data_IF_156890816957
#
_entry.id   IF_156890816957
#
_cell.length_a   1.000
_cell.length_b   1.000
_cell.length_c   1.000
_cell.angle_alpha   90.00
_cell.angle_beta   90.00
_cell.angle_gamma   90.00
#
_symmetry.space_group_name_H-M   'P 1'
#
loop_
_entity.id
_entity.type
_entity.pdbx_description
1 polymer ?
#
# COMPACT_ATOMS: atom_id res chain seq x y z
N UNK A 1 -7.80 -66.25 -44.98
CA UNK A 1 -6.28 -67.38 -44.98
C UNK A 1 -5.05 -66.38 -44.98
N UNK A 2 -4.48 -66.18 -43.75
CA UNK A 2 -4.22 -66.86 -42.14
C UNK A 2 -3.34 -65.74 -41.64
N UNK A 3 -3.88 -66.26 -40.17
CA UNK A 3 -3.40 -65.77 -39.21
C UNK A 3 -2.11 -64.92 -38.92
N UNK A 4 -2.00 -64.03 -37.89
CA UNK A 4 -1.61 -63.87 -37.00
C UNK A 4 -1.47 -62.70 -36.09
N UNK A 5 -1.64 -62.99 -34.93
CA UNK A 5 -2.18 -61.67 -33.89
C UNK A 5 -0.77 -61.19 -32.84
N UNK A 6 -1.05 -61.05 -31.64
CA UNK A 6 -0.94 -59.40 -31.22
C UNK A 6 0.18 -59.02 -30.55
N UNK A 7 0.21 -57.86 -30.25
CA UNK A 7 1.22 -57.10 -28.65
C UNK A 7 0.05 -56.10 -28.31
N UNK A 8 -0.89 -55.40 -27.73
CA UNK A 8 -0.42 -54.99 -26.29
C UNK A 8 0.17 -53.72 -26.00
N UNK A 9 -0.61 -52.76 -25.77
CA UNK A 9 -0.79 -52.48 -24.26
C UNK A 9 -2.19 -51.27 -24.61
N UNK A 10 -3.13 -51.62 -23.35
CA UNK A 10 -4.00 -50.82 -23.60
C UNK A 10 -4.52 -51.16 -21.98
N UNK A 11 -4.30 -49.72 -21.25
CA UNK A 11 -5.18 -49.97 -19.89
C UNK A 11 -4.07 -49.41 -18.63
N UNK A 12 -4.15 -48.62 -18.14
CA UNK A 12 -4.39 -47.83 -16.61
C UNK A 12 -4.61 -46.69 -16.28
N UNK A 13 -5.63 -45.94 -16.62
CA UNK A 13 -6.28 -45.06 -15.45
C UNK A 13 -6.42 -45.55 -14.40
N UNK A 14 -5.94 -45.07 -13.36
CA UNK A 14 -6.92 -44.98 -11.72
C UNK A 14 -6.14 -45.49 -10.82
N UNK A 15 -4.92 -45.05 -10.12
CA UNK A 15 -5.20 -45.23 -8.70
C UNK A 15 -3.96 -44.56 -8.04
N UNK A 16 -3.92 -43.15 -7.94
CA UNK A 16 -3.35 -42.90 -6.88
C UNK A 16 -4.09 -41.83 -6.41
N UNK A 17 -4.99 -41.80 -5.17
CA UNK A 17 -5.37 -41.07 -4.38
C UNK A 17 -5.67 -41.79 -3.06
N UNK A 18 -4.59 -42.09 -2.23
CA UNK A 18 -4.68 -43.00 -1.25
C UNK A 18 -3.19 -42.75 -0.62
N UNK A 19 -3.14 -41.51 -0.16
CA UNK A 19 -1.59 -41.54 0.52
C UNK A 19 -1.44 -40.65 1.37
N UNK A 20 -2.56 -40.06 1.55
CA UNK A 20 -2.18 -38.18 3.13
C UNK A 20 -3.12 -39.20 4.31
N UNK A 21 -3.60 -40.45 4.37
CA UNK A 21 -4.66 -40.61 5.39
C UNK A 21 -3.45 -42.13 6.06
N UNK A 22 -2.49 -41.93 7.37
CA UNK A 22 -1.96 -42.67 7.84
C UNK A 22 -0.29 -42.62 8.25
N UNK A 23 -0.16 -42.02 9.01
CA UNK A 23 0.56 -41.89 9.85
C UNK A 23 1.10 -40.92 10.91
N UNK A 24 0.43 -41.22 11.78
CA UNK A 24 0.92 -40.82 13.30
C UNK A 24 0.32 -41.77 14.31
N UNK A 25 0.92 -42.73 14.38
CA UNK A 25 0.95 -42.70 15.82
C UNK A 25 2.46 -43.61 16.21
N UNK A 26 2.78 -43.59 17.29
CA UNK A 26 4.04 -44.31 17.89
C UNK A 26 5.41 -43.31 17.92
N UNK A 27 5.91 -42.43 19.01
CA UNK A 27 6.41 -42.86 19.71
C UNK A 27 6.97 -42.09 20.84
N UNK A 28 7.20 -42.47 22.09
CA UNK A 28 7.12 -41.79 22.97
C UNK A 28 8.35 -41.68 23.83
N UNK A 29 8.44 -40.95 24.59
CA UNK A 29 9.56 -40.71 25.48
C UNK A 29 11.00 -40.07 25.70
N UNK A 30 11.39 -38.75 26.01
CA UNK A 30 12.65 -38.24 26.79
C UNK A 30 12.09 -37.14 27.46
N UNK A 31 12.68 -36.89 28.22
CA UNK A 31 12.34 -36.36 29.55
C UNK A 31 13.04 -34.51 29.68
N UNK A 32 12.47 -33.66 29.94
CA UNK A 32 12.71 -32.20 30.52
C UNK A 32 13.51 -31.95 31.45
N UNK A 33 14.04 -30.58 30.85
CA UNK A 33 15.20 -29.98 32.20
C UNK A 33 14.52 -28.16 31.80
N UNK A 34 13.79 -27.37 33.02
CA UNK A 34 13.72 -26.24 33.23
C UNK A 34 13.67 -25.09 32.24
N UNK A 35 12.95 -23.62 32.44
CA UNK A 35 12.45 -23.32 33.13
C UNK A 35 11.21 -22.92 33.05
N UNK A 36 10.22 -22.42 33.73
CA UNK A 36 9.51 -21.66 33.98
C UNK A 36 8.27 -20.85 33.12
N UNK A 37 6.79 -21.43 33.81
CA UNK A 37 5.07 -21.02 33.79
C UNK A 37 5.10 -20.19 34.03
N UNK A 38 4.11 -18.63 33.44
CA UNK A 38 3.03 -18.16 33.97
C UNK A 38 1.77 -18.76 32.79
N UNK A 39 1.03 -19.69 33.08
CA UNK A 39 -0.53 -19.74 32.28
C UNK A 39 -1.23 -19.83 33.92
N UNK A 40 -2.31 -19.01 33.94
CA UNK A 40 -3.09 -18.93 35.18
C UNK A 40 -4.83 -18.97 34.11
N UNK A 41 -5.08 -19.98 33.55
CA UNK A 41 -6.23 -20.16 32.89
C UNK A 41 -6.92 -21.49 33.62
N UNK A 42 -7.53 -20.73 34.78
CA UNK A 42 -8.70 -21.86 35.50
C UNK A 42 -9.87 -21.35 34.64
N UNK A 43 -10.78 -22.43 34.31
CA UNK A 43 -11.74 -22.25 33.71
C UNK A 43 -12.78 -23.15 35.21
N UNK A 44 -13.50 -22.29 35.49
CA UNK A 44 -14.86 -22.52 36.75
C UNK A 44 -15.90 -22.50 35.30
N UNK A 45 -16.48 -23.89 35.11
CA UNK A 45 -17.22 -24.14 34.74
C UNK A 45 -19.16 -23.55 35.35
N UNK A 46 -20.16 -22.26 35.13
CA UNK A 46 -21.25 -22.09 35.55
C UNK A 46 -22.04 -21.45 34.64
N UNK A 47 -23.02 -22.49 33.78
CA UNK A 47 -23.68 -21.47 32.85
C UNK A 47 -24.99 -20.74 33.53
N UNK A 48 -24.30 -19.32 33.50
CA UNK A 48 -25.03 -18.08 33.46
C UNK A 48 -24.57 -16.91 33.47
N UNK A 49 -24.93 -16.04 32.09
CA UNK A 49 -24.73 -14.71 31.82
C UNK A 49 -23.84 -14.11 30.71
N UNK A 50 -24.09 -14.61 29.71
CA UNK A 50 -23.14 -13.67 28.20
C UNK A 50 -24.01 -12.47 28.08
N UNK A 51 -24.00 -11.70 29.09
CA UNK A 51 -24.69 -10.16 28.40
C UNK A 51 -24.32 -9.11 29.24
N UNK A 52 -22.90 -9.42 29.31
CA UNK A 52 -22.37 -7.73 29.98
C UNK A 52 -20.55 -7.85 29.74
N UNK A 53 -20.28 -8.07 28.42
CA UNK A 53 -18.59 -7.80 28.65
C UNK A 53 -18.71 -6.89 26.87
N UNK A 54 -19.20 -6.56 26.38
CA UNK A 54 -19.08 -6.07 24.98
C UNK A 54 -19.34 -3.96 24.83
N UNK A 55 -19.61 -4.05 26.44
CA UNK A 55 -20.33 -2.53 26.08
C UNK A 55 -19.19 -1.47 26.48
N UNK A 56 -18.41 -2.24 27.46
CA UNK A 56 -17.22 -1.91 27.98
C UNK A 56 -15.53 -1.54 27.27
N UNK A 57 -15.47 -2.61 26.05
CA UNK A 57 -14.81 -2.33 25.10
C UNK A 57 -14.71 -2.00 23.94
N UNK A 58 -16.32 -1.76 23.52
CA UNK A 58 -16.84 -0.38 22.63
C UNK A 58 -16.39 0.91 23.51
N UNK A 59 -17.23 0.98 24.13
CA UNK A 59 -16.75 2.37 24.99
C UNK A 59 -15.44 3.06 25.00
N UNK A 60 -14.77 2.13 25.50
CA UNK A 60 -12.67 2.40 25.55
C UNK A 60 -12.86 2.66 24.18
N UNK A 61 -12.92 1.86 23.17
CA UNK A 61 -12.76 2.26 21.76
C UNK A 61 -12.98 3.34 21.31
N UNK A 62 -14.48 3.96 21.50
CA UNK A 62 -14.71 5.21 21.17
C UNK A 62 -14.15 6.17 22.12
N UNK A 63 -13.74 6.17 23.20
CA UNK A 63 -13.20 7.15 23.72
C UNK A 63 -11.85 7.63 23.18
N UNK A 64 -10.92 6.70 22.83
CA UNK A 64 -9.66 6.10 22.18
C UNK A 64 -9.70 7.48 20.53
N UNK A 65 -10.55 6.73 19.90
CA UNK A 65 -10.85 7.75 18.82
C UNK A 65 -10.59 8.97 19.09
N UNK A 66 -11.70 8.96 19.91
CA UNK A 66 -12.48 10.63 20.04
C UNK A 66 -10.90 11.79 21.01
N UNK A 67 -10.20 10.99 21.29
CA UNK A 67 -8.81 11.80 22.16
C UNK A 67 -7.73 11.66 20.84
N UNK A 68 -7.82 10.39 20.03
CA UNK A 68 -6.77 10.98 18.71
C UNK A 68 -7.46 11.94 17.91
N UNK A 69 -8.74 12.29 17.98
CA UNK A 69 -9.19 13.00 16.96
C UNK A 69 -8.96 14.55 17.55
N UNK A 70 -9.21 14.73 18.44
CA UNK A 70 -8.49 15.95 19.47
C UNK A 70 -7.32 15.89 19.42
N UNK A 71 -6.04 15.01 19.38
CA UNK A 71 -4.71 15.40 19.54
C UNK A 71 -4.21 15.63 17.83
N UNK A 72 -5.34 15.07 17.01
CA UNK A 72 -4.68 15.76 15.75
C UNK A 72 -5.31 16.75 15.47
N UNK A 73 -6.03 17.63 16.20
CA UNK A 73 -6.57 18.98 15.77
C UNK A 73 -5.44 20.28 15.96
N UNK A 74 -4.45 19.37 17.26
CA UNK A 74 -4.06 20.25 18.00
C UNK A 74 -2.36 20.77 17.23
N UNK A 75 -2.40 19.46 16.44
CA UNK A 75 -0.80 19.18 15.15
C UNK A 75 -0.93 20.15 14.42
N UNK A 76 0.49 21.38 13.99
CA UNK A 76 0.32 22.46 13.61
C UNK A 76 0.05 22.53 11.90
N UNK A 77 0.02 21.13 11.57
CA UNK A 77 -0.42 20.89 9.89
C UNK A 77 -1.84 20.64 9.56
N UNK A 78 -3.01 20.88 10.63
CA UNK A 78 -3.95 20.31 10.98
C UNK A 78 -4.73 21.53 10.26
N UNK A 79 -4.36 22.71 10.38
CA UNK A 79 -4.53 24.23 9.79
C UNK A 79 -4.80 24.18 8.64
N UNK A 80 -3.71 23.72 7.63
CA UNK A 80 -3.23 23.37 6.39
C UNK A 80 -4.27 22.18 5.75
N UNK A 81 -4.85 21.60 6.22
CA UNK A 81 -5.85 20.66 5.89
C UNK A 81 -6.26 20.82 4.66
N UNK A 82 -7.36 21.71 4.70
CA UNK A 82 -8.29 22.60 3.01
C UNK A 82 -6.87 22.97 2.18
N UNK A 83 -5.56 23.61 2.15
CA UNK A 83 -4.91 23.73 1.30
C UNK A 83 -4.06 23.14 0.72
N UNK A 84 -3.52 22.08 1.82
CA UNK A 84 -3.18 20.55 1.18
C UNK A 84 -3.72 20.25 -0.14
N UNK A 85 -5.16 19.53 0.53
CA UNK A 85 -6.06 18.87 -0.39
C UNK A 85 -6.19 19.79 -1.85
N UNK A 86 -5.97 21.52 -2.14
CA UNK A 86 -6.33 21.92 -2.93
C UNK A 86 -5.42 21.97 -3.67
N UNK A 87 -3.77 22.45 -3.27
CA UNK A 87 -2.58 22.34 -3.76
C UNK A 87 -2.72 21.29 -4.40
N UNK A 88 -2.66 20.16 -3.73
CA UNK A 88 -2.52 18.35 -4.23
C UNK A 88 -3.54 18.06 -5.58
N UNK A 89 -4.42 18.41 -5.89
CA UNK A 89 -5.17 18.59 -6.64
C UNK A 89 -4.67 19.52 -8.05
N UNK A 90 -4.70 20.92 -7.86
CA UNK A 90 -4.48 21.84 -8.57
C UNK A 90 -2.50 21.79 -9.72
N UNK A 91 -1.84 21.02 -8.73
CA UNK A 91 -0.49 21.02 -9.16
C UNK A 91 -0.14 19.64 -9.18
N UNK A 92 0.88 19.21 -9.88
CA UNK A 92 1.20 17.88 -10.23
C UNK A 92 2.36 17.56 -9.07
N UNK A 93 3.13 18.57 -8.36
CA UNK A 93 4.12 18.51 -7.55
C UNK A 93 4.31 19.31 -6.06
N UNK A 94 4.02 18.81 -4.83
CA UNK A 94 3.16 19.92 -4.15
C UNK A 94 4.93 19.59 -2.84
N UNK A 95 5.68 20.69 -2.78
CA UNK A 95 6.95 20.34 -1.92
C UNK A 95 6.56 20.96 -0.41
N UNK A 96 6.35 20.29 0.79
CA UNK A 96 5.88 20.62 2.11
C UNK A 96 6.96 20.64 2.79
N UNK A 97 7.39 21.63 3.63
CA UNK A 97 8.13 21.61 4.84
C UNK A 97 7.43 22.42 5.86
N UNK A 98 7.99 21.27 7.08
CA UNK A 98 8.23 21.30 7.98
C UNK A 98 8.72 21.07 9.33
N UNK A 99 8.93 21.74 10.64
CA UNK A 99 9.64 21.11 11.51
C UNK A 99 8.72 19.43 12.15
N UNK A 100 9.94 18.65 12.42
CA UNK A 100 9.75 17.20 12.71
C UNK A 100 8.58 16.90 14.26
N UNK A 101 7.62 16.47 13.90
CA UNK A 101 6.54 16.92 15.13
C UNK A 101 5.26 17.24 14.83
N UNK A 102 5.47 18.53 13.37
CA UNK A 102 4.09 19.14 12.90
C UNK A 102 3.19 18.15 12.20
N UNK A 103 3.34 16.59 12.03
CA UNK A 103 1.91 15.82 11.85
C UNK A 103 2.43 15.59 10.32
N UNK A 104 3.53 15.89 9.22
CA UNK A 104 3.24 15.54 7.95
C UNK A 104 2.85 14.28 7.94
N UNK A 105 4.17 13.56 8.01
CA UNK A 105 3.69 11.85 7.77
C UNK A 105 2.81 11.33 8.22
N UNK A 106 1.85 11.37 9.58
CA UNK A 106 0.65 10.87 9.94
C UNK A 106 -0.52 11.97 9.01
N UNK A 107 -0.68 13.00 9.31
CA UNK A 107 -1.91 13.67 8.82
C UNK A 107 -1.91 14.02 7.21
N UNK A 108 -0.68 14.15 6.57
CA UNK A 108 -1.34 14.76 5.38
C UNK A 108 -1.71 13.71 4.37
N UNK A 109 -1.08 12.10 4.13
CA UNK A 109 -1.87 10.89 3.94
C UNK A 109 -3.23 10.89 4.04
N UNK A 110 -3.50 10.94 5.60
CA UNK A 110 -4.95 11.02 6.18
C UNK A 110 -5.83 11.83 5.34
N UNK A 111 -5.79 13.11 5.50
CA UNK A 111 -6.22 14.38 5.07
C UNK A 111 -6.91 14.46 3.76
N UNK A 112 -5.91 13.36 2.30
CA UNK A 112 -5.92 13.10 1.25
C UNK A 112 -6.86 12.02 1.02
N UNK A 113 -6.95 11.06 2.23
CA UNK A 113 -7.47 9.79 2.26
C UNK A 113 -9.49 10.38 2.14
N UNK A 114 -9.18 10.66 3.85
CA UNK A 114 -10.51 11.17 4.13
C UNK A 114 -11.10 12.36 3.71
N UNK A 115 -10.82 12.74 2.87
CA UNK A 115 -11.80 14.18 2.23
C UNK A 115 -12.17 13.24 0.83
N UNK A 116 -11.27 12.29 0.51
CA UNK A 116 -11.79 11.42 -0.73
C UNK A 116 -11.35 12.36 -2.25
N UNK A 117 -10.91 13.04 -2.01
CA UNK A 117 -10.38 14.47 -3.10
C UNK A 117 -9.49 13.58 -4.28
N UNK A 118 -8.77 12.81 -4.05
CA UNK A 118 -7.75 12.17 -4.71
C UNK A 118 -8.95 10.64 -5.31
N UNK A 119 -9.46 10.23 -5.04
CA UNK A 119 -10.57 8.99 -5.58
C UNK A 119 -11.67 9.88 -6.50
N UNK A 120 -12.01 11.20 -6.12
CA UNK A 120 -12.82 11.97 -6.91
C UNK A 120 -12.20 12.44 -8.43
N UNK A 121 -10.68 13.20 -7.84
CA UNK A 121 -9.80 12.94 -9.43
C UNK A 121 -9.57 11.66 -10.14
N UNK A 122 -9.16 11.20 -9.34
CA UNK A 122 -9.08 10.05 -10.62
C UNK A 122 -10.19 9.71 -11.13
N UNK A 123 -11.44 9.35 -10.37
CA UNK A 123 -12.44 9.02 -11.23
C UNK A 123 -13.29 10.12 -12.50
N UNK A 124 -13.13 11.08 -12.50
CA UNK A 124 -12.98 12.36 -13.37
C UNK A 124 -12.20 12.14 -14.75
N UNK A 125 -10.63 11.50 -14.24
CA UNK A 125 -10.08 11.20 -15.75
C UNK A 125 -10.09 9.85 -16.01
N UNK A 126 -11.11 8.89 -15.46
CA UNK A 126 -11.60 8.05 -16.11
C UNK A 126 -11.82 7.74 -17.87
N UNK A 127 -11.20 7.17 -18.35
CA UNK A 127 -11.52 6.48 -19.83
C UNK A 127 -12.99 5.68 -20.07
N UNK A 128 -13.67 5.69 -20.76
CA UNK A 128 -14.53 4.84 -21.03
C UNK A 128 -14.05 2.76 -21.10
N UNK A 129 -13.11 3.01 -21.07
CA UNK A 129 -12.09 1.57 -21.44
C UNK A 129 -11.36 1.55 -19.76
N UNK A 130 -11.19 2.01 -19.01
CA UNK A 130 -10.56 1.65 -17.81
C UNK A 130 -11.03 1.26 -16.37
N UNK A 131 -10.68 -0.01 -16.02
CA UNK A 131 -11.03 -0.50 -14.81
C UNK A 131 -10.20 0.00 -13.82
N UNK A 132 -9.85 1.39 -13.24
CA UNK A 132 -8.65 1.48 -12.58
C UNK A 132 -9.57 1.53 -10.83
N UNK A 133 -9.72 0.72 -10.39
CA UNK A 133 -10.25 0.44 -8.92
C UNK A 133 -9.37 0.07 -7.62
N UNK A 134 -8.85 0.68 -8.36
CA UNK A 134 -7.37 1.54 -7.30
C UNK A 134 -7.19 2.74 -6.87
N UNK A 135 -7.42 3.83 -8.15
CA UNK A 135 -7.29 5.25 -8.15
C UNK A 135 -7.76 5.79 -7.10
N UNK A 136 -6.92 6.13 -6.67
CA UNK A 136 -6.87 7.10 -5.02
C UNK A 136 -6.24 6.52 -4.14
N UNK A 137 -5.30 5.23 -4.28
CA UNK A 137 -4.66 5.05 -3.17
C UNK A 137 -2.94 5.84 -3.11
N UNK A 138 -2.56 5.70 -2.46
CA UNK A 138 -1.57 6.65 -1.83
C UNK A 138 -0.44 6.05 -1.38
N UNK A 139 0.72 6.06 -2.06
CA UNK A 139 1.92 5.53 -1.07
C UNK A 139 3.04 6.79 -0.56
N UNK A 140 3.18 6.11 0.74
CA UNK A 140 4.19 7.33 1.26
C UNK A 140 5.35 6.74 2.00
N UNK A 141 6.33 7.07 1.16
CA UNK A 141 7.92 6.75 1.23
C UNK A 141 8.46 7.28 2.88
N UNK A 142 9.08 6.25 3.06
CA UNK A 142 10.00 6.30 4.60
C UNK A 142 11.48 5.55 4.52
N UNK A 143 12.61 6.68 4.50
CA UNK A 143 13.79 5.88 4.07
C UNK A 143 14.25 4.94 5.64
N UNK A 144 13.59 4.22 6.58
CA UNK A 144 13.71 3.24 7.65
C UNK A 144 12.43 2.33 7.96
N UNK A 145 12.57 1.00 7.39
CA UNK A 145 11.56 0.35 8.11
C UNK A 145 10.89 0.01 9.36
N UNK A 146 11.38 0.76 10.49
CA UNK A 146 11.03 0.69 12.16
C UNK A 146 9.91 2.53 11.45
N UNK A 147 10.33 3.42 11.03
CA UNK A 147 9.28 4.50 10.25
C UNK A 147 8.18 3.72 9.92
N UNK A 148 8.76 3.26 9.05
CA UNK A 148 7.00 3.11 8.28
C UNK A 148 5.85 2.33 8.46
N UNK A 149 6.76 1.37 9.75
CA UNK A 149 5.86 -0.03 10.26
C UNK A 149 5.38 1.28 11.21
N UNK A 150 5.63 2.15 12.29
CA UNK A 150 5.54 2.27 13.33
C UNK A 150 4.43 3.86 12.89
N UNK A 151 4.66 4.74 12.09
CA UNK A 151 3.76 5.46 11.04
C UNK A 151 2.70 5.16 10.98
N UNK A 152 2.63 3.84 10.06
CA UNK A 152 1.46 3.23 9.47
C UNK A 152 0.46 2.47 10.76
N UNK A 153 1.02 1.99 12.04
CA UNK A 153 -0.14 1.97 12.74
C UNK A 153 0.04 2.97 13.44
N UNK A 154 0.55 3.91 13.92
CA UNK A 154 -0.04 5.34 14.44
C UNK A 154 -1.41 6.10 13.76
N UNK A 155 -1.19 5.53 12.21
CA UNK A 155 -2.31 6.49 11.36
C UNK A 155 -3.75 5.51 11.31
N UNK A 156 -3.02 3.96 11.30
CA UNK A 156 -3.97 3.19 11.86
C UNK A 156 -5.11 3.41 12.51
N UNK A 157 -4.61 3.55 13.39
CA UNK A 157 -5.06 3.63 15.16
C UNK A 157 -5.77 5.15 15.43
N UNK A 158 -4.96 6.02 14.70
CA UNK A 158 -5.70 7.58 14.58
C UNK A 158 -7.11 7.80 13.65
N UNK A 159 -7.13 6.72 12.50
CA UNK A 159 -8.37 6.84 11.78
C UNK A 159 -8.84 5.42 12.15
N UNK A 160 -8.77 5.22 13.40
CA UNK A 160 -9.87 4.10 13.71
C UNK A 160 -10.35 2.72 13.15
N UNK A 161 -9.27 2.43 12.45
CA UNK A 161 -9.01 1.00 11.67
C UNK A 161 -7.93 0.09 12.12
N UNK A 162 -8.07 -1.04 11.49
CA UNK A 162 -7.22 -2.42 11.85
C UNK A 162 -6.18 -2.34 10.60
N UNK A 163 -4.51 -2.04 11.20
CA UNK A 163 -4.06 -2.18 10.31
C UNK A 163 -3.97 -3.64 9.22
N UNK A 164 -3.10 -2.69 8.07
CA UNK A 164 -3.90 -3.70 6.68
C UNK A 164 -5.02 -3.82 6.58
N UNK A 165 -5.77 -3.15 6.61
CA UNK A 165 -7.41 -2.01 5.78
C UNK A 165 -6.86 -1.09 5.36
N UNK A 166 -7.54 -0.13 5.84
CA UNK A 166 -7.45 0.91 4.81
C UNK A 166 -6.18 1.70 4.94
N UNK A 167 -5.15 1.61 6.20
CA UNK A 167 -4.18 1.69 6.35
C UNK A 167 -3.43 0.74 6.37
N UNK A 168 -1.94 0.33 5.65
CA UNK A 168 -0.93 -0.46 6.05
C UNK A 168 0.36 0.29 5.33
N UNK A 169 1.62 -0.79 5.75
CA UNK A 169 2.71 -0.78 5.34
C UNK A 169 3.50 -2.10 4.15
N UNK A 170 4.24 -1.57 3.86
CA UNK A 170 5.58 -2.65 2.84
C UNK A 170 6.75 -2.03 3.07
N UNK A 171 7.54 -3.08 4.29
CA UNK A 171 8.93 -3.24 3.96
C UNK A 171 9.53 -4.70 3.38
N UNK A 172 10.73 -4.44 3.29
CA UNK A 172 11.19 -6.04 2.89
C UNK A 172 11.08 -6.91 4.06
N UNK A 173 10.64 -7.84 3.37
CA UNK A 173 10.40 -9.27 4.29
C UNK A 173 8.86 -9.02 5.25
N UNK A 174 8.14 -8.07 5.13
CA UNK A 174 7.19 -8.13 6.22
C UNK A 174 5.75 -7.13 5.07
N UNK A 175 4.79 -7.40 4.87
CA UNK A 175 3.62 -6.69 4.13
C UNK A 175 2.50 -7.00 4.78
N UNK A 176 1.79 -5.69 5.64
CA UNK A 176 0.92 -5.72 6.00
C UNK A 176 -0.36 -4.75 4.99
N UNK A 177 -0.40 -5.39 3.84
CA UNK A 177 -1.42 -4.62 3.47
C UNK A 177 -2.55 -5.76 2.54
N UNK A 178 -3.69 -5.44 2.80
CA UNK A 178 -5.26 -5.89 1.44
C UNK A 178 -4.97 -5.11 0.58
N UNK A 179 -4.80 -5.67 -0.66
CA UNK A 179 -4.52 -5.46 -2.09
C UNK A 179 -5.37 -5.69 -3.08
N UNK A 180 -6.13 -6.90 -2.59
CA UNK A 180 -7.33 -7.72 -3.63
C UNK A 180 -8.82 -8.17 -2.74
N UNK A 181 -8.99 -7.73 -0.92
CA UNK A 181 -9.71 -7.87 -0.27
C UNK A 181 -10.70 -6.81 -0.44
N UNK A 182 -12.21 -6.52 0.08
CA UNK A 182 -13.02 -5.84 0.65
C UNK A 182 -12.44 -4.87 1.05
N UNK A 183 -11.39 -4.96 1.84
CA UNK A 183 -11.10 -3.76 2.97
C UNK A 183 -9.43 -2.89 2.07
N UNK A 184 -9.27 -3.25 0.74
CA UNK A 184 -8.30 -3.33 -0.28
C UNK A 184 -7.46 -1.51 1.06
N UNK A 185 -6.03 -2.37 1.05
CA UNK A 185 -5.48 -0.64 1.46
C UNK A 185 -5.36 0.44 0.46
N UNK A 186 -5.24 1.49 0.93
CA UNK A 186 -5.46 2.83 0.14
C UNK A 186 -4.48 3.59 0.57
N UNK A 187 -3.92 3.83 2.07
CA UNK A 187 -2.88 4.50 2.32
C UNK A 187 -1.31 3.73 2.85
N UNK A 188 -0.74 3.21 1.82
CA UNK A 188 0.18 2.49 2.28
C UNK A 188 1.65 3.44 2.63
N UNK A 189 2.04 2.65 3.68
CA UNK A 189 3.47 3.40 4.29
C UNK A 189 4.63 2.12 3.64
N UNK A 190 5.91 2.53 2.61
CA UNK A 190 6.91 1.85 1.97
C UNK A 190 7.55 2.15 2.94
N UNK A 191 8.99 1.18 2.78
CA UNK A 191 10.28 1.42 2.56
C UNK A 191 10.67 2.15 1.14
N UNK A 192 11.60 3.10 0.82
CA UNK A 192 11.87 3.94 -0.63
C UNK A 192 12.35 2.18 -1.71
N UNK A 193 13.02 1.67 -0.96
CA UNK A 193 13.60 0.38 -1.80
C UNK A 193 12.54 -0.94 -1.95
N UNK A 194 11.83 -0.67 -1.46
CA UNK A 194 9.88 -1.66 -1.79
C UNK A 194 9.48 -0.59 -2.95
N UNK A 195 9.29 0.55 -2.83
CA UNK A 195 8.83 1.65 -4.12
C UNK A 195 9.39 1.03 -5.33
N UNK A 196 10.80 1.32 -5.52
CA UNK A 196 11.57 1.72 -6.30
C UNK A 196 11.42 -0.48 -7.06
N UNK A 197 11.40 -1.24 -6.29
CA UNK A 197 11.00 -2.74 -6.48
C UNK A 197 9.55 -2.39 -7.07
N UNK A 198 8.66 -1.86 -7.20
CA UNK A 198 7.70 -1.92 -7.60
C UNK A 198 7.94 -1.71 -9.00
N UNK A 199 8.54 -0.34 -9.05
CA UNK A 199 8.47 0.56 -10.05
C UNK A 199 9.07 0.01 -11.20
N UNK A 200 9.91 -1.58 -10.86
CA UNK A 200 10.35 -2.13 -11.72
C UNK A 200 9.69 -3.13 -12.43
N UNK A 201 8.43 -3.14 -12.11
CA UNK A 201 7.39 -4.50 -12.32
C UNK A 201 6.43 -3.34 -13.02
N UNK A 202 5.85 -2.31 -12.55
CA UNK A 202 5.14 -1.14 -12.57
C UNK A 202 5.60 0.22 -12.72
N UNK A 203 6.40 0.28 -13.74
CA UNK A 203 6.85 1.86 -14.34
C UNK A 203 5.94 2.89 -13.97
N UNK A 204 4.44 2.69 -13.67
CA UNK A 204 3.64 3.57 -14.49
C UNK A 204 2.92 4.02 -12.68
N UNK A 205 3.26 3.61 -12.11
CA UNK A 205 2.81 3.37 -10.54
C UNK A 205 1.12 3.61 -10.57
N UNK A 206 0.91 2.47 -11.08
CA UNK A 206 -0.46 2.38 -11.59
C UNK A 206 -1.58 2.16 -10.55
N UNK A 207 -1.18 1.69 -9.60
CA UNK A 207 -2.23 1.58 -8.30
C UNK A 207 -2.28 3.09 -7.64
N UNK A 208 -1.10 3.86 -7.38
CA UNK A 208 -1.77 5.22 -6.73
C UNK A 208 -1.88 6.23 -7.54
N UNK A 209 -2.64 7.03 -6.98
CA UNK A 209 -3.20 8.15 -7.22
C UNK A 209 -1.99 9.24 -7.18
N UNK A 210 -1.47 9.09 -5.56
CA UNK A 210 -0.57 10.26 -5.37
C UNK A 210 0.57 9.38 -4.58
N UNK A 211 2.02 9.44 -4.73
CA UNK A 211 3.04 8.83 -4.28
C UNK A 211 3.86 10.87 -3.10
N UNK A 212 3.95 9.91 -1.78
CA UNK A 212 4.63 10.88 -0.85
C UNK A 212 5.99 10.14 -0.65
N UNK A 213 7.27 11.37 -0.98
CA UNK A 213 8.41 10.67 -0.90
C UNK A 213 8.57 11.48 0.35
N UNK A 214 8.36 11.31 1.44
CA UNK A 214 8.80 11.87 2.82
C UNK A 214 10.32 11.59 3.46
N UNK A 215 10.90 12.51 4.46
CA UNK A 215 11.71 12.53 4.60
C UNK A 215 13.02 12.95 3.68
N UNK A 216 12.81 14.23 2.70
CA UNK A 216 13.64 14.13 1.90
C UNK A 216 14.89 14.83 2.23
N UNK A 217 15.06 15.33 3.10
CA UNK A 217 16.08 16.06 4.44
C UNK A 217 16.79 14.68 4.67
N UNK A 218 16.57 13.55 4.92
CA UNK A 218 17.53 12.47 5.09
C UNK A 218 18.23 12.14 3.90
N UNK A 219 18.84 12.73 2.84
CA UNK A 219 19.23 12.86 1.15
C UNK A 219 20.18 11.50 1.25
N UNK A 220 19.16 10.43 1.34
CA UNK A 220 19.31 9.03 0.95
C UNK A 220 19.45 8.71 -1.01
N UNK A 221 20.70 7.85 -1.09
CA UNK A 221 20.61 7.13 -2.13
C UNK A 221 19.52 7.17 -2.88
N UNK A 222 18.85 6.29 -1.96
CA UNK A 222 17.55 5.29 -2.45
C UNK A 222 16.37 6.53 -2.84
N UNK A 223 16.53 7.62 -1.76
CA UNK A 223 15.21 8.64 -2.06
C UNK A 223 15.61 9.55 -3.39
N UNK A 224 16.97 9.77 -3.75
CA UNK A 224 17.76 10.60 -4.83
C UNK A 224 17.14 9.73 -6.23
N UNK A 225 17.53 8.47 -6.59
CA UNK A 225 16.78 7.16 -7.52
C UNK A 225 15.46 7.37 -7.33
N UNK A 226 14.98 7.60 -6.39
CA UNK A 226 12.96 7.47 -6.52
C UNK A 226 12.69 8.77 -7.34
N UNK A 227 13.09 9.46 -6.96
CA UNK A 227 12.65 10.49 -7.38
C UNK A 227 12.66 10.79 -8.91
N UNK A 228 13.91 10.69 -9.20
CA UNK A 228 13.74 10.49 -10.42
C UNK A 228 12.64 9.20 -11.08
N UNK A 229 12.71 8.55 -10.21
CA UNK A 229 12.21 6.94 -11.14
C UNK A 229 10.10 7.67 -11.16
N UNK A 230 9.60 8.27 -10.08
CA UNK A 230 8.84 8.82 -9.22
C UNK A 230 8.27 10.23 -10.59
N UNK A 231 9.28 10.90 -10.93
CA UNK A 231 9.43 12.37 -12.10
C UNK A 231 9.10 11.34 -13.49
N UNK A 232 9.95 10.25 -13.66
CA UNK A 232 9.68 9.65 -15.06
C UNK A 232 7.42 9.09 -15.29
N UNK A 233 7.54 8.47 -13.94
CA UNK A 233 6.02 8.04 -14.07
C UNK A 233 4.90 9.25 -14.17
N UNK A 234 5.31 10.22 -13.26
CA UNK A 234 4.20 11.53 -13.64
C UNK A 234 4.58 12.31 -14.87
N UNK A 235 5.69 12.18 -15.47
CA UNK A 235 5.90 12.75 -17.18
C UNK A 235 4.72 12.15 -18.23
N UNK A 236 4.70 10.70 -17.45
CA UNK A 236 4.41 9.78 -18.74
C UNK A 236 2.82 9.43 -18.26
N UNK A 237 2.22 9.71 -17.25
CA UNK A 237 1.12 10.07 -16.85
C UNK A 237 0.25 11.40 -17.26
N UNK A 238 1.27 12.28 -17.27
CA UNK A 238 0.53 13.19 -17.83
C UNK A 238 0.13 14.03 -18.86
N UNK A 239 1.18 12.94 -20.12
CA UNK A 239 1.14 13.08 -21.54
C UNK A 239 -0.17 12.81 -21.65
N UNK A 240 -1.51 12.52 -20.97
CA UNK A 240 -2.50 11.98 -21.63
C UNK A 240 -3.40 12.63 -21.35
N UNK A 241 -3.49 14.33 -20.67
CA UNK A 241 -4.21 15.25 -20.46
C UNK A 241 -3.99 16.90 -20.89
N UNK A 242 -2.60 16.23 -21.93
CA UNK A 242 -2.40 17.53 -23.20
C UNK A 242 -2.28 17.04 -24.62
N UNK A 243 -3.63 16.95 -25.15
CA UNK A 243 -4.07 16.51 -25.83
C UNK A 243 -3.43 17.16 -27.13
N UNK A 244 -3.21 18.75 -26.90
CA UNK A 244 -3.22 19.53 -28.37
C UNK A 244 -1.70 20.46 -28.64
N UNK A 245 -0.53 20.00 -27.70
CA UNK A 245 0.48 20.60 -27.96
C UNK A 245 1.32 19.41 -27.91
N UNK A 246 1.80 19.29 -29.35
CA UNK A 246 3.30 18.29 -29.66
C UNK A 246 4.64 19.77 -29.63
N UNK A 247 4.64 19.76 -28.23
CA UNK A 247 5.85 20.09 -27.61
C UNK A 247 6.97 19.25 -27.54
N UNK A 248 7.64 19.27 -28.70
CA UNK A 248 8.50 18.17 -28.86
C UNK A 248 9.47 19.25 -28.28
N UNK A 249 9.70 18.70 -27.01
CA UNK A 249 11.27 19.85 -25.65
C UNK A 249 12.36 18.58 -26.19
N UNK A 250 13.33 19.86 -26.81
CA UNK A 250 14.65 19.14 -27.44
C UNK A 250 15.25 18.29 -25.67
N UNK A 251 14.57 16.95 -25.71
CA UNK A 251 14.99 16.41 -24.75
C UNK A 251 16.55 15.63 -24.76
N UNK A 252 17.23 16.19 -23.94
CA UNK A 252 19.04 15.82 -24.12
C UNK A 252 18.92 14.30 -23.63
N UNK A 253 18.17 13.52 -24.22
CA UNK A 253 18.12 11.72 -23.31
C UNK A 253 18.68 10.96 -25.03
N UNK A 254 19.39 9.77 -24.20
CA UNK A 254 19.45 8.58 -25.27
C UNK A 254 18.25 8.75 -26.33
N UNK A 255 19.13 7.79 -27.32
CA UNK A 255 17.42 7.16 -28.20
C UNK A 255 16.80 6.05 -27.31
N UNK A 256 17.26 5.51 -26.23
CA UNK A 256 16.75 4.49 -25.43
C UNK A 256 15.26 4.81 -24.81
N UNK A 257 16.60 6.30 -23.85
CA UNK A 257 15.33 6.89 -23.46
C UNK A 257 14.06 7.41 -23.46
N UNK A 258 14.13 8.15 -24.94
CA UNK A 258 13.03 8.28 -25.40
C UNK A 258 11.94 7.43 -25.91
N UNK A 259 12.30 5.99 -26.54
CA UNK A 259 11.97 5.13 -26.53
C UNK A 259 10.76 4.56 -25.51
N UNK A 260 11.93 4.63 -24.21
CA UNK A 260 11.00 4.29 -23.09
C UNK A 260 10.03 5.25 -22.73
N UNK A 261 10.53 6.56 -22.62
CA UNK A 261 9.41 7.69 -22.17
C UNK A 261 8.07 7.24 -23.48
N UNK A 262 8.07 6.84 -24.91
CA UNK A 262 7.06 7.24 -25.48
C UNK A 262 6.54 6.41 -25.24
N UNK A 263 6.83 4.76 -25.00
CA UNK A 263 6.04 3.41 -24.64
C UNK A 263 5.34 3.36 -23.31
N UNK A 264 5.88 4.70 -22.32
CA UNK A 264 5.40 4.23 -21.01
C UNK A 264 4.29 5.13 -21.27
N UNK A 265 4.31 6.58 -21.90
CA UNK A 265 3.15 7.47 -22.09
C UNK A 265 1.94 6.57 -23.20
N UNK A 266 2.59 5.35 -24.06
CA UNK A 266 1.40 5.23 -24.83
C UNK A 266 0.47 4.49 -24.06
N UNK A 267 1.25 3.21 -22.82
CA UNK A 267 0.72 2.69 -22.52
C UNK A 267 -0.30 3.00 -20.98
N UNK A 268 0.13 4.79 -20.53
CA UNK A 268 -0.80 5.22 -19.80
C UNK A 268 -1.79 5.91 -20.73
N UNK A 269 -2.03 6.16 -21.03
CA UNK A 269 -3.14 6.26 -22.87
C UNK A 269 -3.99 5.19 -22.62
N UNK A 270 -3.42 4.24 -23.14
CA UNK A 270 -4.30 2.58 -23.20
C UNK A 270 -4.79 2.77 -21.81
N UNK A 271 -4.30 2.69 -20.77
CA UNK A 271 -4.79 1.88 -19.49
C UNK A 271 -5.78 3.53 -18.80
N UNK A 272 -6.23 4.61 -19.20
CA UNK A 272 -6.58 5.88 -18.90
C UNK A 272 -6.21 6.61 -17.54
N UNK A 273 -4.54 6.33 -17.08
CA UNK A 273 -4.15 6.68 -15.96
C UNK A 273 -4.46 8.02 -15.74
N UNK A 274 -5.38 8.37 -14.52
CA UNK A 274 -5.24 10.27 -14.67
C UNK A 274 -3.33 10.71 -13.77
N UNK A 275 -2.63 12.08 -13.99
CA UNK A 275 -1.62 12.54 -13.41
C UNK A 275 -1.77 11.52 -12.45
N UNK A 276 0.26 11.07 -11.51
CA UNK A 276 0.40 10.87 -10.72
C UNK A 276 0.58 12.36 -10.07
N UNK A 277 0.17 12.22 -8.68
CA UNK A 277 0.72 13.92 -7.69
C UNK A 277 1.45 13.05 -7.28
N UNK A 278 2.18 14.06 -7.02
CA UNK A 278 3.78 13.87 -6.29
C UNK A 278 3.67 14.98 -5.21
N UNK A 279 3.79 14.77 -3.64
CA UNK A 279 3.88 15.03 -2.59
C UNK A 279 5.92 15.38 -2.26
N UNK A 280 6.52 15.72 -1.52
CA UNK A 280 7.20 15.83 -1.23
C UNK A 280 7.72 16.67 -0.06
N UNK A 281 8.05 15.67 1.26
CA UNK A 281 7.95 16.29 2.68
C UNK A 281 9.35 16.31 2.83
N UNK A 282 10.04 17.14 3.64
CA UNK A 282 11.05 17.56 4.13
C UNK A 282 10.65 17.87 6.11
N UNK A 283 11.80 17.60 7.12
CA UNK A 283 11.69 18.55 7.74
C UNK A 283 12.71 19.66 7.69
N UNK A 284 12.75 20.43 8.28
CA UNK A 284 13.43 22.19 8.46
C UNK A 284 14.19 21.53 9.72
#
# INVERSE_FOLDING_TARGET
>A
MSSLSPSADYGRKRKIDESIKRKRHDARSVSPGTASILNVAQQTSAAAGIQSRNGASSQLSHRLVREHAESRRNLPVYKFKSEICRLVLETDVVLVVAETGSGKSTQIPAFLQESGCLKQFAKRHRTKQGHNHLAGSICVTQPRRVAAMTVAKRVAEEMGCTLGSLVGYRVRFDNCTDISGPNTTRVIYATDGMLLREATSDPLLTRYAAVVLDEAHERSLQTDVLFGVVKRAMEARRQNENKSEATLSADIGSDKDKLIRRRMGEKSRQLGLPPLKVLVMSAT
#
